data_IF_816683472197
#
_entry.id   IF_816683472197
#
_cell.length_a   1.000
_cell.length_b   1.000
_cell.length_c   1.000
_cell.angle_alpha   90.00
_cell.angle_beta   90.00
_cell.angle_gamma   90.00
#
_symmetry.space_group_name_H-M   'P 1'
#
loop_
_entity.id
_entity.type
_entity.pdbx_description
1 polymer ?
#
# COMPACT_ATOMS: atom_id res chain seq x y z
N UNK A 1 -3.83 9.74 14.96
CA UNK A 1 -4.51 8.77 13.95
C UNK A 1 -3.89 7.98 13.00
N UNK A 2 -4.03 7.09 12.82
CA UNK A 2 -3.65 5.77 12.47
C UNK A 2 -4.51 5.53 11.45
N UNK A 3 -4.12 5.62 10.11
CA UNK A 3 -4.96 4.51 8.99
C UNK A 3 -4.29 3.90 8.33
N UNK A 4 -5.23 2.17 8.35
CA UNK A 4 -3.96 1.54 7.82
C UNK A 4 -5.36 0.95 6.51
N UNK A 5 -4.51 0.90 5.49
CA UNK A 5 -4.88 0.24 4.33
C UNK A 5 -4.73 -1.24 4.37
N UNK A 6 -5.66 -2.13 4.20
CA UNK A 6 -5.67 -3.68 4.06
C UNK A 6 -5.92 -3.81 2.29
N UNK A 7 -5.10 -4.07 1.24
CA UNK A 7 -5.26 -4.07 -0.14
C UNK A 7 -5.40 -5.70 -0.69
N UNK A 8 -6.67 -6.30 -1.09
CA UNK A 8 -6.90 -7.33 -1.45
C UNK A 8 -5.60 -7.28 -2.70
N UNK A 9 -4.90 -8.17 -2.45
CA UNK A 9 -3.63 -8.53 -3.87
C UNK A 9 -4.06 -9.68 -4.77
N UNK A 10 -5.05 -10.31 -4.46
CA UNK A 10 -5.28 -12.38 -4.74
C UNK A 10 -5.07 -12.26 -6.56
N UNK A 11 -5.32 -13.58 -7.09
CA UNK A 11 -4.86 -13.06 -8.52
C UNK A 11 -5.85 -12.94 -9.65
N UNK A 12 -7.30 -12.47 -9.05
CA UNK A 12 -8.31 -11.84 -9.50
C UNK A 12 -8.21 -10.63 -10.05
N UNK A 13 -7.14 -10.13 -9.50
CA UNK A 13 -6.82 -8.06 -9.35
C UNK A 13 -5.95 -8.37 -10.72
N UNK A 14 -6.40 -7.23 -11.73
CA UNK A 14 -5.67 -6.74 -12.64
C UNK A 14 -4.92 -5.79 -12.67
N UNK A 15 -4.18 -5.49 -12.84
CA UNK A 15 -2.82 -4.38 -13.25
C UNK A 15 -3.24 -3.08 -12.87
N UNK A 16 -4.54 -3.09 -13.96
CA UNK A 16 -5.40 -2.07 -13.71
C UNK A 16 -6.05 -1.56 -12.98
N UNK A 17 -6.57 -2.68 -11.92
CA UNK A 17 -7.45 -2.50 -10.95
C UNK A 17 -6.44 -2.23 -9.80
N UNK A 18 -5.23 -2.42 -9.90
CA UNK A 18 -4.05 -2.49 -9.24
C UNK A 18 -3.69 -0.78 -9.16
N UNK A 19 -3.98 -0.28 -9.97
CA UNK A 19 -3.57 0.67 -10.44
C UNK A 19 -4.66 2.21 -10.05
N UNK A 20 -5.91 1.69 -10.53
CA UNK A 20 -6.98 2.19 -9.31
C UNK A 20 -7.04 2.24 -8.22
N UNK A 21 -6.77 0.88 -7.07
CA UNK A 21 -6.47 1.17 -5.65
C UNK A 21 -5.21 2.12 -5.33
N UNK A 22 -4.37 2.03 -6.30
CA UNK A 22 -3.17 3.27 -5.72
C UNK A 22 -3.74 4.53 -5.90
N UNK A 23 -4.45 4.65 -7.14
CA UNK A 23 -4.65 5.94 -7.03
C UNK A 23 -6.15 7.00 -6.04
N UNK A 24 -6.59 5.54 -5.55
CA UNK A 24 -7.50 5.85 -4.74
C UNK A 24 -7.03 6.22 -3.14
N UNK A 25 -6.39 5.28 -2.81
CA UNK A 25 -5.42 5.49 -1.04
C UNK A 25 -5.01 6.85 -1.59
N UNK A 26 -4.43 7.30 -2.28
CA UNK A 26 -3.41 8.58 -2.64
C UNK A 26 -4.81 9.87 -2.43
N UNK A 27 -5.96 9.49 -3.25
CA UNK A 27 -7.52 10.59 -2.97
C UNK A 27 -8.00 10.51 -1.26
N UNK A 28 -7.26 9.37 -0.50
CA UNK A 28 -8.25 9.17 0.48
C UNK A 28 -7.09 9.73 1.38
N UNK A 29 -5.32 9.71 1.62
CA UNK A 29 -4.29 9.96 1.99
C UNK A 29 -4.86 12.15 1.81
N UNK A 30 -4.44 12.08 0.86
CA UNK A 30 -4.88 13.73 0.53
C UNK A 30 -5.85 14.46 1.14
N UNK A 31 -7.18 14.18 1.70
CA UNK A 31 -7.92 14.48 3.00
C UNK A 31 -7.11 14.54 4.28
N UNK A 32 -6.09 14.13 4.28
CA UNK A 32 -5.73 14.28 5.95
C UNK A 32 -4.25 15.41 5.78
N UNK A 33 -4.00 15.18 7.05
CA UNK A 33 -2.92 16.03 7.41
C UNK A 33 -2.19 14.93 7.81
N UNK A 34 -1.01 14.57 6.98
CA UNK A 34 0.00 13.28 7.00
C UNK A 34 1.33 13.81 7.60
N UNK A 35 1.79 13.22 9.16
CA UNK A 35 2.69 13.93 10.08
C UNK A 35 2.96 12.94 10.82
N UNK A 36 4.04 13.05 12.09
CA UNK A 36 4.38 12.11 13.03
C UNK A 36 3.61 11.87 14.28
N UNK A 37 3.41 13.28 14.05
CA UNK A 37 1.98 14.08 15.39
C UNK A 37 0.59 13.93 14.52
N UNK A 38 0.73 13.46 13.54
CA UNK A 38 -1.13 13.77 13.51
C UNK A 38 -1.30 12.47 12.71
N UNK A 39 -1.46 11.92 11.39
CA UNK A 39 -2.11 10.84 10.72
C UNK A 39 -0.66 10.36 10.16
N UNK A 40 -0.80 9.11 10.09
CA UNK A 40 0.03 7.86 10.31
C UNK A 40 -0.37 7.38 9.46
N UNK A 41 0.32 6.31 7.71
CA UNK A 41 -0.56 5.52 7.20
C UNK A 41 0.54 4.10 6.96
N UNK A 42 -0.37 2.96 7.22
CA UNK A 42 0.34 1.56 7.05
C UNK A 42 -0.38 1.32 5.90
N UNK A 43 0.12 -0.12 4.97
CA UNK A 43 -0.15 -0.53 4.21
C UNK A 43 0.36 -1.89 4.31
N UNK A 44 -0.47 -2.65 3.56
CA UNK A 44 -0.04 -4.18 3.89
C UNK A 44 -1.47 -4.68 2.72
N UNK A 45 -0.78 -5.38 1.85
CA UNK A 45 -1.48 -6.53 0.83
C UNK A 45 -1.58 -7.62 1.74
N UNK A 46 -3.05 -8.20 0.94
CA UNK A 46 -3.14 -9.81 1.30
C UNK A 46 -3.58 -10.55 -0.04
N UNK A 47 -3.04 -11.73 0.36
CA UNK A 47 -3.16 -12.68 -1.07
C UNK A 47 -3.99 -14.41 -0.09
N UNK A 48 -2.32 -14.95 -0.39
CA UNK A 48 -2.03 -16.20 -0.07
C UNK A 48 -1.10 -15.84 1.69
N UNK A 49 -0.94 -14.56 2.00
CA UNK A 49 -0.45 -14.41 3.57
C UNK A 49 -0.31 -12.94 3.41
N UNK A 50 -0.15 -12.32 4.35
CA UNK A 50 -0.32 -10.99 4.21
C UNK A 50 1.29 -10.59 4.37
N UNK A 51 1.27 -9.08 3.75
CA UNK A 51 2.68 -8.80 2.87
C UNK A 51 2.31 -6.85 3.62
N UNK A 52 3.68 -6.75 4.51
CA UNK A 52 3.42 -5.83 4.98
C UNK A 52 4.44 -4.65 4.01
N UNK A 53 3.68 -3.86 3.36
CA UNK A 53 4.28 -2.62 2.23
C UNK A 53 5.35 -1.33 2.96
N UNK A 54 4.12 -0.85 4.19
CA UNK A 54 4.44 0.18 5.37
C UNK A 54 3.94 -0.12 6.04
N UNK A 55 4.88 0.52 7.33
CA UNK A 55 4.54 0.40 8.88
C UNK A 55 4.10 1.74 9.27
N UNK A 56 3.45 2.20 10.04
CA UNK A 56 2.81 3.44 10.63
C UNK A 56 4.66 3.76 10.68
N UNK A 57 4.11 5.67 10.91
CA UNK A 57 5.21 6.48 11.29
C UNK A 57 6.47 6.45 9.30
N UNK A 58 6.68 5.30 8.64
CA UNK A 58 7.59 5.15 7.92
C UNK A 58 7.46 6.48 7.09
N UNK A 59 6.06 7.37 6.73
CA UNK A 59 6.32 7.70 5.99
C UNK A 59 5.47 8.96 6.63
N UNK A 60 6.60 10.67 6.96
CA UNK A 60 6.42 11.16 7.36
C UNK A 60 5.59 13.09 6.90
N UNK A 61 5.61 12.73 5.37
CA UNK A 61 4.72 13.77 4.79
C UNK A 61 4.01 13.33 3.29
N UNK A 62 3.34 13.76 3.20
CA UNK A 62 2.15 13.42 1.72
C UNK A 62 3.04 13.30 0.84
N UNK A 63 4.33 14.24 0.38
CA UNK A 63 4.59 13.72 -0.74
C UNK A 63 4.89 12.47 -0.74
N UNK A 64 6.10 12.33 0.24
CA UNK A 64 6.67 11.18 0.38
C UNK A 64 5.81 9.39 0.82
N UNK A 65 4.64 9.76 1.35
CA UNK A 65 3.54 9.24 1.09
C UNK A 65 2.84 8.10 -0.33
N UNK A 66 2.37 9.20 -0.76
CA UNK A 66 1.59 9.67 -2.31
C UNK A 66 2.68 8.95 -3.12
N UNK A 67 4.27 9.18 -3.00
CA UNK A 67 4.88 8.21 -3.98
C UNK A 67 5.53 7.27 -3.70
N UNK A 68 5.20 6.81 -2.18
CA UNK A 68 5.14 5.91 -2.06
C UNK A 68 4.34 4.80 -2.60
N UNK A 69 3.26 5.10 -2.54
CA UNK A 69 1.57 4.43 -2.65
C UNK A 69 1.78 4.15 -4.12
N UNK A 70 2.45 5.12 -4.79
CA UNK A 70 2.33 5.18 -6.46
C UNK A 70 3.65 3.94 -6.63
N UNK A 71 4.45 3.47 -5.95
CA UNK A 71 5.77 2.73 -6.49
C UNK A 71 5.11 1.36 -5.60
N UNK A 72 4.39 1.24 -5.14
CA UNK A 72 4.08 -0.32 -4.56
C UNK A 72 4.03 -0.81 -5.87
N UNK A 73 4.86 -2.22 -5.74
CA UNK A 73 4.75 -3.31 -6.34
C UNK A 73 3.87 -4.25 -7.01
N UNK A 74 3.20 -4.43 -7.58
CA UNK A 74 2.26 -5.55 -8.38
C UNK A 74 2.78 -6.72 -8.23
N UNK A 75 2.51 -7.61 -7.01
CA UNK A 75 2.44 -8.72 -7.10
C UNK A 75 1.50 -9.49 -6.95
N UNK A 76 1.56 -10.24 -8.18
CA UNK A 76 0.03 -11.61 -8.76
C UNK A 76 0.52 -12.55 -7.56
N UNK A 77 -0.09 -12.92 -7.03
CA UNK A 77 0.02 -14.16 -6.38
C UNK A 77 0.55 -15.54 -6.42
N UNK A 78 1.07 -15.29 -7.87
CA UNK A 78 1.87 -16.54 -8.89
C UNK A 78 3.08 -16.35 -8.35
N UNK A 79 3.61 -14.99 -7.88
CA UNK A 79 5.07 -15.02 -7.85
C UNK A 79 5.57 -14.92 -6.38
N UNK A 80 5.05 -16.23 -5.85
CA UNK A 80 5.28 -16.30 -4.25
C UNK A 80 6.43 -17.72 -4.20
N UNK A 81 6.17 -18.55 -5.55
CA UNK A 81 6.39 -20.00 -5.19
C UNK A 81 8.08 -19.71 -6.19
N UNK A 82 9.27 -18.67 -5.91
CA UNK A 82 10.23 -18.30 -6.45
C UNK A 82 11.25 -18.86 -5.24
N UNK A 83 11.21 -20.26 -4.92
CA UNK A 83 11.97 -20.28 -3.73
C UNK A 83 13.38 -19.87 -4.01
N UNK A 84 14.15 -19.09 -3.44
CA UNK A 84 15.28 -19.14 -3.19
C UNK A 84 15.90 -20.48 -3.16
N UNK A 85 17.39 -20.61 -4.20
CA UNK A 85 18.18 -21.44 -3.83
C UNK A 85 19.13 -20.51 -3.87
#
# INVERSE_FOLDING_TARGET
MDLVFVVDSSNSLSSDDFERTKIFMQQVVDAFNISNDKTQVGVLTYSTAANINFYLNQYLSKSTLNSAIGNLPFKSGLNQYSTGH
#
